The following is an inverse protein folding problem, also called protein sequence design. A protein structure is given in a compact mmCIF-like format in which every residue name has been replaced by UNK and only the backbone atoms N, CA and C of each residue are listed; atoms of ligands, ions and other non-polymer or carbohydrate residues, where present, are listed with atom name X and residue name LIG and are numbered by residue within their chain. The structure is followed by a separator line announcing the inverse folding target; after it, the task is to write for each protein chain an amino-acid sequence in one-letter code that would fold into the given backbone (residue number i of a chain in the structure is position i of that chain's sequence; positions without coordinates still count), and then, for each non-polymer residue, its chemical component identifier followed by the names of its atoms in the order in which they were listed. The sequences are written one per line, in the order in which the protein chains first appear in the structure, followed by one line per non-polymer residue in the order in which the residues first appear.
data_IF_400792928685
#
_entry.id   IF_400792928685
#
_cell.length_a   1.000
_cell.length_b   1.000
_cell.length_c   1.000
_cell.angle_alpha   90.00
_cell.angle_beta   90.00
_cell.angle_gamma   90.00
#
_symmetry.space_group_name_H-M   'P 1'
#
loop_
_entity.id
_entity.type
_entity.pdbx_description
1 polymer ?
#
# COMPACT_ATOMS: atom_id res chain seq x y z
N UNK A 1 6.57 7.32 -12.85
CA UNK A 1 5.53 7.46 -11.75
C UNK A 1 4.78 5.79 -12.10
N UNK A 2 4.55 4.44 -11.55
CA UNK A 2 3.95 3.82 -11.48
C UNK A 2 2.77 3.38 -12.12
N UNK A 3 2.41 2.82 -12.52
CA UNK A 3 0.74 2.85 -13.40
C UNK A 3 -0.40 2.96 -12.11
N UNK A 4 0.19 1.92 -11.41
CA UNK A 4 -1.02 1.69 -10.46
C UNK A 4 -1.38 3.24 -9.61
N UNK A 5 -0.62 3.97 -9.61
CA UNK A 5 -0.49 5.04 -8.82
C UNK A 5 -1.51 6.72 -9.67
N UNK A 6 -1.24 5.91 -10.84
CA UNK A 6 -2.00 7.06 -11.94
C UNK A 6 -3.83 6.32 -11.60
N UNK A 7 -3.95 5.15 -11.29
CA UNK A 7 -5.37 4.96 -10.86
C UNK A 7 -5.95 5.02 -9.72
N UNK A 8 -5.14 5.56 -8.37
CA UNK A 8 -5.03 6.54 -7.20
C UNK A 8 -5.68 7.44 -7.15
N UNK A 9 -4.75 8.23 -7.93
CA UNK A 9 -5.19 10.21 -8.10
C UNK A 9 -6.89 10.31 -8.60
N UNK A 10 -7.71 9.61 -9.14
CA UNK A 10 -8.92 9.94 -9.56
C UNK A 10 -9.98 9.88 -8.25
N UNK A 11 -9.58 8.93 -7.24
CA UNK A 11 -10.42 8.48 -5.74
C UNK A 11 -9.69 9.40 -5.37
N UNK A 12 -8.91 10.07 -5.14
CA UNK A 12 -8.35 11.41 -3.77
C UNK A 12 -8.78 12.60 -4.07
N UNK A 13 -9.70 12.74 -3.21
CA UNK A 13 -10.03 14.43 -3.09
C UNK A 13 -9.37 15.46 -2.84
N UNK A 14 -9.37 16.47 -4.16
CA UNK A 14 -8.76 17.55 -3.89
C UNK A 14 -8.51 18.34 -2.56
N UNK A 15 -7.41 18.79 -1.86
CA UNK A 15 -7.29 19.54 -0.60
C UNK A 15 -7.51 18.29 0.60
N UNK A 16 -7.57 17.27 0.47
CA UNK A 16 -8.09 16.36 1.58
C UNK A 16 -6.56 15.45 2.04
N UNK A 17 -6.66 15.47 3.56
CA UNK A 17 -6.10 14.59 4.49
C UNK A 17 -6.03 13.07 4.19
N UNK A 18 -4.47 12.56 3.47
CA UNK A 18 -4.10 11.71 3.22
C UNK A 18 -2.56 11.18 4.08
N UNK A 19 -3.51 9.50 4.41
CA UNK A 19 -2.63 8.59 5.43
C UNK A 19 -1.97 7.66 4.51
N UNK A 20 -0.80 7.42 4.09
CA UNK A 20 -0.11 6.33 3.17
C UNK A 20 1.12 5.41 4.12
N UNK A 21 0.19 4.25 4.00
CA UNK A 21 0.63 3.02 5.18
C UNK A 21 1.72 2.16 4.05
N UNK A 22 3.00 2.41 4.35
CA UNK A 22 3.96 1.92 3.72
C UNK A 22 4.53 2.81 2.65
N UNK A 23 4.43 4.02 2.58
CA UNK A 23 4.88 4.83 1.54
C UNK A 23 5.45 4.56 1.04
N UNK A 24 6.77 3.91 1.04
CA UNK A 24 8.30 3.74 0.21
C UNK A 24 8.79 5.19 -0.18
N UNK A 25 9.09 5.67 -0.87
CA UNK A 25 10.06 6.68 -1.84
C UNK A 25 9.06 7.96 -1.49
N UNK A 26 7.70 7.97 -1.07
CA UNK A 26 6.61 8.80 -1.17
C UNK A 26 6.38 9.74 -2.66
N UNK A 27 6.86 8.63 -3.89
CA UNK A 27 6.69 9.15 -4.99
C UNK A 27 4.92 9.70 -5.14
N UNK A 28 3.99 8.79 -4.50
CA UNK A 28 2.24 9.05 -4.40
C UNK A 28 1.92 9.90 -3.89
N UNK A 29 2.64 10.19 -2.40
CA UNK A 29 2.55 11.49 -2.14
C UNK A 29 2.61 12.74 -2.08
N UNK A 30 3.94 12.51 -3.12
CA UNK A 30 4.27 13.95 -3.81
C UNK A 30 3.73 14.44 -4.77
N UNK A 31 3.03 13.47 -5.61
CA UNK A 31 2.23 13.42 -6.92
C UNK A 31 0.95 13.89 -6.40
N UNK A 32 0.49 13.46 -5.60
CA UNK A 32 -0.74 13.94 -4.55
C UNK A 32 -0.91 15.43 -4.15
N UNK A 33 0.44 15.93 -3.40
CA UNK A 33 0.30 17.05 -2.96
C UNK A 33 0.62 18.13 -4.20
N UNK A 34 1.41 17.68 -5.79
CA UNK A 34 1.57 18.77 -6.59
C UNK A 34 0.04 18.57 -7.59
N UNK A 35 -0.65 17.49 -7.70
CA UNK A 35 -1.34 17.26 -8.88
C UNK A 35 -3.26 18.28 -7.61
N UNK A 36 -3.00 17.83 -6.13
CA UNK A 36 -4.53 17.79 -5.50
C UNK A 36 -4.37 18.50 -4.52
N UNK A 37 -3.28 19.30 -4.23
CA UNK A 37 -3.26 20.02 -2.83
C UNK A 37 -3.21 19.39 -1.68
N UNK A 38 -3.09 18.14 -1.60
CA UNK A 38 -3.08 16.59 -0.55
C UNK A 38 -2.44 16.81 0.81
N UNK A 39 -3.07 17.06 1.71
CA UNK A 39 -1.72 16.99 2.87
C UNK A 39 -1.50 16.06 3.65
N UNK A 40 -0.72 15.02 2.82
CA UNK A 40 -0.15 13.40 2.87
C UNK A 40 0.81 13.58 4.16
N UNK A 41 0.56 12.51 5.06
CA UNK A 41 1.46 11.82 5.69
C UNK A 41 1.68 10.45 5.70
N UNK A 42 3.03 10.05 5.39
CA UNK A 42 3.28 8.30 5.20
C UNK A 42 4.06 7.42 6.30
N UNK A 43 3.77 6.61 6.42
CA UNK A 43 4.07 5.61 7.51
C UNK A 43 5.76 5.16 6.62
N UNK A 44 6.30 4.53 6.97
CA UNK A 44 7.74 3.91 6.65
C UNK A 44 8.60 3.79 7.58
N UNK A 45 9.25 2.04 7.35
CA UNK A 45 9.70 1.49 8.06
C UNK A 45 11.18 1.45 7.51
N UNK A 46 11.35 1.69 6.14
CA UNK A 46 12.97 2.01 5.89
C UNK A 46 13.29 2.85 5.56
N UNK A 47 14.94 2.98 6.38
CA UNK A 47 15.42 4.59 6.72
C UNK A 47 15.45 5.03 5.46
N UNK A 48 15.80 4.04 4.57
CA UNK A 48 16.87 4.72 2.75
C UNK A 48 15.21 5.02 2.19
N UNK A 49 14.02 5.01 2.33
CA UNK A 49 12.69 5.29 1.77
C UNK A 49 12.68 6.42 2.16
N UNK A 50 12.68 6.17 3.63
CA UNK A 50 12.44 7.84 4.44
C UNK A 50 13.29 8.94 4.03
N UNK A 51 14.38 8.28 4.08
CA UNK A 51 15.54 9.53 3.47
C UNK A 51 14.95 10.14 2.37
N UNK A 52 14.29 9.50 0.96
CA UNK A 52 13.74 10.12 -0.10
C UNK A 52 12.45 11.05 -0.02
N UNK A 53 11.77 10.48 1.22
CA UNK A 53 10.59 11.20 1.41
C UNK A 53 10.56 12.46 1.68
N UNK A 54 12.09 12.90 2.72
CA UNK A 54 12.33 14.10 3.07
C UNK A 54 12.86 14.69 1.94
N UNK A 55 13.78 14.06 1.20
CA UNK A 55 14.37 15.01 0.09
C UNK A 55 12.99 15.47 -1.21
N UNK A 56 12.17 14.80 -1.32
CA UNK A 56 10.71 15.09 -1.73
C UNK A 56 9.77 16.16 -1.02
N UNK A 57 10.06 16.02 0.18
CA UNK A 57 9.56 16.91 0.96
C UNK A 57 7.75 16.92 1.20
N UNK A 58 8.23 15.41 1.76
CA UNK A 58 6.77 14.22 2.10
C UNK A 58 6.83 14.22 3.39
N UNK A 59 6.11 14.69 4.14
CA UNK A 59 6.11 14.24 5.79
C UNK A 59 6.10 12.85 5.91
N UNK A 60 7.06 11.85 6.55
CA UNK A 60 6.49 10.72 6.85
C UNK A 60 7.27 10.37 8.01
N UNK A 61 6.49 9.70 8.91
CA UNK A 61 6.84 9.23 10.13
C UNK A 61 7.66 7.12 9.78
N UNK A 62 8.56 7.15 10.81
CA UNK A 62 9.11 6.05 10.69
C UNK A 62 8.29 5.34 11.60
N UNK A 63 7.73 3.81 10.85
CA UNK A 63 6.79 3.48 11.54
C UNK A 63 7.01 1.96 10.79
N UNK A 64 6.75 1.00 11.91
CA UNK A 64 6.54 -1.10 11.77
C UNK A 64 5.05 -1.03 11.64
N UNK A 65 4.27 -1.09 10.41
CA UNK A 65 3.07 -1.70 10.55
C UNK A 65 2.41 -2.64 11.15
N UNK A 66 3.64 -3.79 11.31
CA UNK A 66 3.24 -4.58 12.37
C UNK A 66 3.22 -4.83 13.77
N UNK A 67 3.86 -3.22 13.98
CA UNK A 67 3.89 -2.87 15.43
C UNK A 67 2.58 -2.52 15.88
N UNK A 68 1.86 -2.59 17.13
CA UNK A 68 0.68 -2.07 17.52
C UNK A 68 1.28 -0.61 18.04
N UNK A 69 0.68 0.17 16.52
CA UNK A 69 0.71 1.73 17.21
C UNK A 69 -0.04 2.63 16.66
N UNK A 70 -0.83 2.17 15.49
CA UNK A 70 -1.87 2.88 14.52
C UNK A 70 -2.85 3.77 15.75
N UNK A 71 -2.80 2.93 17.02
CA UNK A 71 -3.80 3.65 17.69
C UNK A 71 -3.50 5.13 18.90
N UNK A 72 -2.02 5.45 17.86
CA UNK A 72 -1.61 7.03 18.16
C UNK A 72 -2.80 7.75 17.33
N UNK A 73 -3.32 7.36 16.16
CA UNK A 73 -3.87 8.27 15.74
C UNK A 73 -5.92 8.48 15.96
N UNK A 74 -6.69 9.61 15.89
CA UNK A 74 -7.91 9.70 16.32
C UNK A 74 -8.54 8.62 15.07
N UNK A 75 -9.87 7.76 15.53
CA UNK A 75 -10.97 7.85 14.62
C UNK A 75 -11.13 9.01 13.82
N UNK A 76 -11.44 8.23 12.10
CA UNK A 76 -11.83 9.33 11.23
C UNK A 76 -10.59 10.19 11.45
N UNK A 77 -9.55 10.48 11.49
CA UNK A 77 -8.56 11.65 11.40
C UNK A 77 -8.44 11.99 9.68
N UNK A 78 -8.47 11.20 8.91
CA UNK A 78 -8.10 11.33 7.63
C UNK A 78 -9.03 11.02 6.59
N UNK A 79 -9.30 11.91 5.22
CA UNK A 79 -10.50 11.30 4.77
C UNK A 79 -10.13 10.19 3.76
N UNK A 80 -8.82 9.97 2.82
CA UNK A 80 -8.26 9.01 2.56
C UNK A 80 -6.88 8.17 2.94
N UNK A 81 -7.52 6.63 3.76
CA UNK A 81 -6.01 5.95 4.06
C UNK A 81 -5.49 5.04 2.58
N UNK A 82 -4.23 5.06 2.51
CA UNK A 82 -3.89 4.38 1.21
C UNK A 82 -2.82 3.18 1.56
N UNK A 83 -2.81 2.25 1.21
CA UNK A 83 -1.92 1.03 0.90
C UNK A 83 -2.11 0.48 -0.20
N UNK A 84 -0.74 0.65 -0.60
CA UNK A 84 -0.26 0.52 -1.86
C UNK A 84 1.15 -0.78 -2.01
N UNK A 85 0.85 -1.77 -2.21
CA UNK A 85 1.43 -3.39 -2.71
C UNK A 85 2.54 -3.34 -1.28
N UNK A 86 1.69 -3.32 -0.02
CA UNK A 86 2.08 -3.46 1.41
C UNK A 86 1.62 -4.60 2.09
N UNK A 87 -0.22 -4.43 1.55
CA UNK A 87 -0.75 -5.38 3.00
C UNK A 87 -0.18 -6.94 2.75
N UNK A 88 0.37 -7.41 1.57
CA UNK A 88 0.83 -9.13 1.13
C UNK A 88 1.89 -9.12 2.34
N UNK A 89 2.54 -7.99 2.44
CA UNK A 89 3.58 -8.15 3.17
C UNK A 89 3.34 -8.24 5.02
N UNK A 90 2.29 -7.60 5.15
CA UNK A 90 2.11 -7.08 6.82
C UNK A 90 1.73 -8.83 7.53
N UNK A 91 1.63 -8.53 8.59
CA UNK A 91 1.60 -10.15 9.48
C UNK A 91 -0.16 -10.50 9.45
N UNK A 92 -0.53 -8.91 10.23
CA UNK A 92 -2.71 -9.26 9.77
C UNK A 92 -2.92 -8.59 8.87
N UNK A 93 -3.28 -8.59 7.82
CA UNK A 93 -3.77 -7.83 6.79
C UNK A 93 -5.15 -7.44 7.08
N UNK A 94 -5.67 -8.63 7.87
CA UNK A 94 -7.09 -8.34 8.51
C UNK A 94 -7.19 -7.13 9.59
N UNK A 95 -6.61 -7.18 10.80
CA UNK A 95 -6.02 -6.10 11.43
C UNK A 95 -5.82 -4.48 11.17
N UNK A 96 -5.04 -4.45 9.76
CA UNK A 96 -4.66 -3.72 9.10
C UNK A 96 -5.47 -2.81 8.70
N UNK A 97 -6.42 -3.72 7.53
CA UNK A 97 -7.66 -3.16 7.20
C UNK A 97 -8.94 -2.87 7.98
N UNK A 98 -9.28 -3.47 8.92
CA UNK A 98 -10.14 -2.85 10.15
C UNK A 98 -9.49 -1.15 10.22
N UNK A 99 -8.28 -1.32 10.67
CA UNK A 99 -7.42 -0.09 11.35
C UNK A 99 -7.68 0.74 10.08
N UNK A 100 -7.33 0.90 8.73
CA UNK A 100 -7.91 1.60 7.68
C UNK A 100 -8.92 1.68 7.74
N UNK A 101 -10.29 1.09 7.76
CA UNK A 101 -11.54 1.88 7.79
C UNK A 101 -11.57 2.54 9.32
N UNK A 102 -11.10 2.23 10.80
CA UNK A 102 -11.06 3.21 11.30
C UNK A 102 -10.62 4.86 11.02
N UNK A 103 -9.67 4.56 10.88
CA UNK A 103 -8.50 5.83 10.19
C UNK A 103 -8.73 6.96 9.36
N UNK A 104 -9.82 6.84 8.74
CA UNK A 104 -9.69 6.99 7.56
C UNK A 104 -11.71 6.85 7.13
N UNK A 105 -12.44 7.72 6.23
CA UNK A 105 -13.60 7.91 5.99
C UNK A 105 -13.60 7.00 4.45
N UNK A 106 -12.49 7.00 3.27
CA UNK A 106 -12.00 5.90 2.66
C UNK A 106 -11.23 5.05 2.49
N UNK A 107 -10.98 3.61 2.59
CA UNK A 107 -9.30 3.32 2.63
C UNK A 107 -9.47 2.20 0.92
N UNK A 108 -8.19 3.07 0.36
CA UNK A 108 -7.68 2.15 -1.13
C UNK A 108 -6.42 1.33 -0.63
N UNK A 109 -6.54 0.48 -1.19
CA UNK A 109 -5.53 -0.80 -1.50
C UNK A 109 -5.38 -1.20 -2.45
N UNK A 110 -4.04 -1.05 -2.97
CA UNK A 110 -3.15 -2.30 -4.32
C UNK A 110 -2.89 -3.34 -3.49
N UNK A 111 -2.81 -4.58 -4.25
CA UNK A 111 -2.06 -5.77 -4.15
C UNK A 111 -1.75 -6.40 -5.27
N UNK A 112 -0.77 -7.43 -5.35
CA UNK A 112 -0.40 -7.86 -6.69
C UNK A 112 -1.85 -9.50 -6.86
N UNK A 113 -2.56 -9.09 -7.97
CA UNK A 113 -3.10 -10.28 -7.96
C UNK A 113 -2.55 -11.60 -9.05
N UNK A 114 -2.76 -12.72 -7.96
CA UNK A 114 -2.22 -14.10 -7.95
C UNK A 114 -2.85 -14.70 -8.98
N UNK A 115 -4.45 -14.33 -8.58
CA UNK A 115 -5.41 -15.07 -9.57
C UNK A 115 -5.61 -14.63 -10.44
N UNK A 116 -4.71 -13.34 -11.44
CA UNK A 116 -4.67 -13.24 -12.72
C UNK A 116 -4.16 -14.29 -13.64
N UNK A 117 -5.43 -14.24 -15.13
CA UNK A 117 -4.51 -15.48 -15.68
C UNK A 117 -3.90 -16.11 -16.21
N UNK A 118 -2.78 -15.21 -16.77
CA UNK A 118 -1.24 -14.94 -16.61
C UNK A 118 -0.64 -16.22 -15.60
N UNK A 119 -0.54 -15.64 -14.20
CA UNK A 119 0.00 -16.47 -13.69
C UNK A 119 -0.46 -17.76 -13.66
N UNK A 120 -1.89 -17.64 -13.59
CA UNK A 120 -2.73 -19.00 -13.31
C UNK A 120 -1.97 -19.94 -14.47
N UNK A 121 -1.66 -19.70 -15.99
CA UNK A 121 -1.35 -19.93 -17.11
C UNK A 121 -0.16 -20.65 -16.49
N UNK A 122 1.00 -19.48 -16.13
CA UNK A 122 2.08 -20.14 -15.86
C UNK A 122 2.95 -21.06 -14.39
N UNK A 123 1.71 -20.75 -13.71
CA UNK A 123 1.66 -22.19 -12.99
C UNK A 123 1.12 -23.33 -13.40
N UNK A 124 0.37 -23.21 -14.27
CA UNK A 124 -0.54 -24.66 -14.95
C UNK A 124 1.12 -25.18 -15.84
N UNK A 125 1.35 -24.66 -16.91
CA UNK A 125 2.08 -25.00 -17.61
C UNK A 125 4.01 -25.16 -16.85
N UNK A 126 4.36 -24.45 -16.01
CA UNK A 126 5.62 -24.42 -15.72
C UNK A 126 6.00 -24.77 -14.37
N UNK A 127 4.85 -25.22 -13.28
CA UNK A 127 4.51 -25.77 -11.99
C UNK A 127 5.86 -24.90 -11.28
N UNK A 128 6.02 -23.44 -11.85
CA UNK A 128 6.65 -22.71 -10.68
C UNK A 128 5.92 -21.44 -10.68
N UNK A 129 5.97 -21.17 -9.35
CA UNK A 129 5.54 -19.38 -8.84
C UNK A 129 5.98 -18.55 -9.78
N UNK A 130 5.10 -17.70 -10.72
CA UNK A 130 5.06 -16.74 -11.31
C UNK A 130 5.89 -15.34 -11.29
N UNK A 131 6.99 -15.35 -12.11
CA UNK A 131 7.26 -14.01 -12.11
C UNK A 131 7.40 -13.15 -13.25
N UNK A 132 7.35 -11.67 -12.78
CA UNK A 132 6.78 -10.85 -13.91
C UNK A 132 7.20 -9.38 -13.54
N UNK A 133 7.17 -8.37 -14.01
CA UNK A 133 7.81 -6.94 -13.91
C UNK A 133 6.82 -6.55 -12.36
N UNK A 134 5.76 -6.99 -12.23
CA UNK A 134 5.05 -6.87 -11.23
C UNK A 134 5.21 -7.58 -9.84
N UNK A 135 5.43 -8.87 -10.08
CA UNK A 135 6.29 -10.19 -9.20
C UNK A 135 7.74 -10.20 -9.67
N UNK A 136 8.59 -9.30 -9.36
CA UNK A 136 9.99 -9.51 -9.52
C UNK A 136 10.99 -10.39 -8.40
N UNK A 137 10.56 -11.09 -7.30
CA UNK A 137 10.80 -11.98 -6.20
C UNK A 137 10.73 -13.13 -6.77
N UNK A 138 11.67 -13.94 -6.48
CA UNK A 138 11.14 -15.36 -6.19
C UNK A 138 10.57 -16.00 -4.99
N UNK A 139 10.32 -17.20 -5.50
CA UNK A 139 9.38 -17.52 -4.05
C UNK A 139 10.13 -17.54 -2.57
N UNK A 140 11.57 -17.73 -2.77
CA UNK A 140 12.36 -17.78 -1.54
C UNK A 140 12.91 -16.36 -0.91
N UNK A 141 12.76 -15.57 -1.72
CA UNK A 141 13.21 -13.83 -1.38
C UNK A 141 11.63 -12.95 -2.03
N UNK A 142 10.89 -13.04 -1.59
CA UNK A 142 9.90 -11.89 -1.37
C UNK A 142 9.55 -11.89 -0.22
N UNK A 143 9.12 -10.09 0.57
CA UNK A 143 8.81 -9.56 1.28
C UNK A 143 7.21 -9.85 1.31
N UNK A 144 6.01 -10.90 0.21
CA UNK A 144 5.00 -10.81 0.25
C UNK A 144 4.95 -12.30 1.08
N UNK A 145 4.24 -11.87 2.23
CA UNK A 145 3.71 -13.32 2.71
C UNK A 145 2.22 -14.04 2.77
N UNK A 146 1.49 -13.12 1.70
CA UNK A 146 -0.06 -13.63 1.72
C UNK A 146 0.07 -13.44 -0.15
N UNK A 147 -0.71 -14.34 -0.99
CA UNK A 147 -1.17 -14.28 -2.01
C UNK A 147 -2.27 -13.82 -2.31
N UNK A 148 -2.22 -12.83 -2.34
CA UNK A 148 -3.83 -11.88 -2.62
C UNK A 148 -4.50 -12.96 -3.92
N UNK A 149 -5.60 -12.73 -4.14
CA UNK A 149 -6.54 -12.69 -5.60
C UNK A 149 -7.82 -11.76 -5.39
N UNK A 150 -8.24 -11.42 -6.31
CA UNK A 150 -9.79 -10.34 -6.52
C UNK A 150 -10.68 -11.15 -5.55
N UNK A 151 -10.91 -12.95 -5.57
CA UNK A 151 -11.88 -13.44 -5.04
C UNK A 151 -11.34 -13.64 -3.42
N UNK A 152 -11.77 -12.23 -3.03
CA UNK A 152 -12.03 -12.62 -1.34
C UNK A 152 -12.67 -13.87 -0.87
N UNK A 153 -12.66 -14.72 0.04
CA UNK A 153 -13.41 -15.30 0.56
C UNK A 153 -13.92 -13.89 1.39
N UNK A 154 -14.98 -13.57 2.27
CA UNK A 154 -15.19 -12.82 2.58
C UNK A 154 -15.18 -12.90 4.38
N UNK A 155 -13.97 -12.14 4.57
CA UNK A 155 -13.46 -12.00 5.93
C UNK A 155 -15.24 -11.51 7.00
N UNK A 156 -15.61 -12.47 7.23
CA UNK A 156 -17.07 -12.01 8.36
C UNK A 156 -16.32 -11.78 9.57
#
# INVERSE_FOLDING_TARGET
MRADLKLIEPWVKTGSQVLDLGCGDGTLLAHLRDKKQVQGYGLEIDTSQITRCIEKGVNVIEHDLDAKGLKSFADRQFDTVIMTQALQAVRRPDEMLEEMLRLGEQGIVTFPNFGYWRCRYYLMCKGKMPMSKTLPHTWYNTPNIHLCTFKFETII
#
